data_IF_333204260377
#
_entry.id   IF_333204260377
#
_cell.length_a   1.000
_cell.length_b   1.000
_cell.length_c   1.000
_cell.angle_alpha   90.00
_cell.angle_beta   90.00
_cell.angle_gamma   90.00
#
_symmetry.space_group_name_H-M   'P 1'
#
loop_
_entity.id
_entity.type
_entity.pdbx_description
1 polymer ?
#
# COMPACT_ATOMS: atom_id res chain seq x y z
N UNK A 1 -26.70 8.75 -2.32
CA UNK A 1 -26.17 8.28 -1.40
C UNK A 1 -24.67 8.81 -1.45
N UNK A 2 -24.03 9.62 -0.46
CA UNK A 2 -22.57 10.09 -0.85
C UNK A 2 -21.50 8.86 -0.94
N UNK A 3 -20.81 9.39 -1.93
CA UNK A 3 -19.58 8.38 -1.89
C UNK A 3 -18.55 9.33 -1.32
N UNK A 4 -18.84 8.48 0.24
CA UNK A 4 -17.64 8.42 1.01
C UNK A 4 -16.17 8.70 1.00
N UNK A 5 -15.82 9.58 0.19
CA UNK A 5 -14.49 9.76 -0.24
C UNK A 5 -13.67 8.59 0.28
N UNK A 6 -12.85 7.73 -0.41
CA UNK A 6 -12.09 7.18 0.24
C UNK A 6 -10.75 7.50 0.34
N UNK A 7 -10.32 7.21 2.08
CA UNK A 7 -9.17 7.67 2.54
C UNK A 7 -7.83 7.10 1.71
N UNK A 8 -6.84 8.09 1.66
CA UNK A 8 -5.65 7.30 1.25
C UNK A 8 -5.50 5.82 1.86
N UNK A 9 -5.41 5.95 3.14
CA UNK A 9 -5.06 4.19 3.89
C UNK A 9 -5.89 3.25 3.14
N UNK A 10 -7.35 3.51 3.05
CA UNK A 10 -7.94 2.70 2.63
C UNK A 10 -8.22 2.20 0.99
N UNK A 11 -7.67 3.20 0.40
CA UNK A 11 -6.86 3.00 -1.30
C UNK A 11 -5.87 2.59 -1.05
N UNK A 12 -4.71 2.12 -0.24
CA UNK A 12 -3.76 1.38 0.15
C UNK A 12 -3.91 0.13 0.17
N UNK A 13 -4.83 -0.12 1.23
CA UNK A 13 -5.69 -1.40 1.80
C UNK A 13 -5.57 -2.24 1.05
N UNK A 14 -6.99 -1.93 0.00
CA UNK A 14 -7.53 -2.02 -0.99
C UNK A 14 -6.38 -2.48 -2.05
N UNK A 15 -5.62 -1.43 -2.92
CA UNK A 15 -4.49 -1.92 -3.73
C UNK A 15 -3.18 -3.15 -2.66
N UNK A 16 -3.11 -3.37 -1.65
CA UNK A 16 -2.66 -4.50 -1.14
C UNK A 16 -3.16 -5.43 -0.96
N UNK A 17 -4.66 -5.74 -0.92
CA UNK A 17 -5.50 -6.98 -1.17
C UNK A 17 -5.46 -6.98 -2.50
N UNK A 18 -6.02 -6.12 -3.67
CA UNK A 18 -5.53 -6.95 -4.76
C UNK A 18 -4.30 -7.77 -5.33
N UNK A 19 -3.23 -6.87 -4.91
CA UNK A 19 -2.43 -7.68 -5.47
C UNK A 19 -2.13 -9.24 -4.66
N UNK A 20 -2.37 -9.25 -3.53
CA UNK A 20 -2.23 -10.54 -2.75
C UNK A 20 -3.33 -11.74 -3.22
N UNK A 21 -4.43 -10.73 -3.27
CA UNK A 21 -5.85 -11.52 -3.77
C UNK A 21 -6.15 -13.15 -3.22
N UNK A 22 -6.29 -12.87 -1.67
CA UNK A 22 -6.83 -13.74 -0.59
C UNK A 22 -7.99 -14.23 -1.20
N UNK A 23 -8.48 -15.69 -0.28
CA UNK A 23 -9.86 -16.11 -1.04
C UNK A 23 -10.79 -15.69 -0.21
N UNK A 24 -10.97 -14.42 0.55
CA UNK A 24 -12.10 -13.71 1.28
C UNK A 24 -12.31 -12.09 0.37
N UNK A 25 -13.35 -11.88 0.07
CA UNK A 25 -14.33 -10.76 -0.86
C UNK A 25 -14.03 -9.44 0.35
N UNK A 26 -13.50 -8.23 0.04
CA UNK A 26 -13.00 -7.19 0.68
C UNK A 26 -14.18 -6.60 0.36
N UNK A 27 -15.90 -6.73 -0.04
CA UNK A 27 -16.87 -6.17 0.42
C UNK A 27 -17.72 -7.06 1.51
N UNK A 28 -17.51 -8.00 1.81
CA UNK A 28 -18.18 -9.09 2.63
C UNK A 28 -18.46 -8.13 4.31
N UNK A 29 -19.11 -7.99 4.68
CA UNK A 29 -19.98 -7.55 5.79
C UNK A 29 -18.96 -7.81 7.04
N UNK A 30 -18.99 -8.97 7.37
CA UNK A 30 -18.14 -9.89 7.92
C UNK A 30 -16.69 -10.08 8.16
N UNK A 31 -15.92 -9.27 7.01
CA UNK A 31 -14.55 -9.49 7.03
C UNK A 31 -13.94 -8.23 7.59
N UNK A 32 -14.41 -7.72 8.40
CA UNK A 32 -14.17 -5.91 8.65
C UNK A 32 -12.85 -6.23 9.42
N UNK A 33 -12.32 -7.44 10.38
CA UNK A 33 -11.05 -7.75 11.02
C UNK A 33 -10.19 -7.65 9.70
N UNK A 34 -10.21 -8.08 9.15
CA UNK A 34 -9.62 -8.50 7.70
C UNK A 34 -8.95 -7.10 7.46
N UNK A 35 -10.32 -6.08 6.64
CA UNK A 35 -9.97 -4.79 6.22
C UNK A 35 -9.41 -4.26 7.18
N UNK A 36 -9.44 -3.99 8.57
CA UNK A 36 -8.77 -3.43 9.54
C UNK A 36 -6.95 -3.94 9.36
N UNK A 37 -6.62 -5.03 9.85
CA UNK A 37 -5.43 -5.60 9.14
C UNK A 37 -4.55 -4.73 7.94
N UNK A 38 -5.55 -4.91 6.61
CA UNK A 38 -4.77 -4.28 6.00
C UNK A 38 -4.73 -2.92 5.84
N UNK A 39 -5.68 -1.92 6.51
CA UNK A 39 -5.44 -0.38 7.08
C UNK A 39 -4.07 -0.23 7.80
N UNK A 40 -4.18 -1.40 8.60
CA UNK A 40 -3.26 -1.19 9.68
C UNK A 40 -1.45 -1.50 9.10
N UNK A 41 -1.42 -2.31 7.92
CA UNK A 41 -0.18 -2.80 6.95
C UNK A 41 -0.05 -1.61 6.56
N UNK A 42 -1.01 -1.07 5.52
CA UNK A 42 -1.03 0.10 4.62
C UNK A 42 -0.10 1.56 5.73
N UNK A 43 -0.88 1.88 7.22
CA UNK A 43 0.20 2.33 7.60
C UNK A 43 1.46 2.16 8.17
N UNK A 44 1.69 1.13 8.27
CA UNK A 44 3.47 0.60 8.88
C UNK A 44 4.11 0.44 7.26
N UNK A 45 3.71 0.30 6.52
CA UNK A 45 3.86 0.31 5.13
C UNK A 45 4.27 2.13 4.88
N UNK A 46 3.75 3.04 4.90
CA UNK A 46 3.52 4.25 4.80
C UNK A 46 4.58 5.04 5.45
N UNK A 47 4.31 4.16 7.14
CA UNK A 47 5.85 4.66 8.18
C UNK A 47 6.90 4.03 7.79
N UNK A 48 7.43 3.25 7.57
CA UNK A 48 8.47 2.77 7.04
C UNK A 48 8.86 3.55 6.04
N UNK A 49 8.46 4.13 5.24
CA UNK A 49 8.48 5.03 3.86
C UNK A 49 9.28 6.06 4.89
N UNK A 50 8.83 6.82 5.70
CA UNK A 50 8.77 8.15 6.35
C UNK A 50 10.05 8.01 7.24
N UNK A 51 10.18 6.70 7.90
CA UNK A 51 11.39 6.65 9.22
C UNK A 51 12.36 5.49 8.14
N UNK A 52 13.22 5.39 6.85
CA UNK A 52 13.78 4.32 6.55
C UNK A 52 14.61 3.66 7.88
N UNK A 53 14.59 2.53 8.18
CA UNK A 53 16.14 2.01 8.79
C UNK A 53 17.23 2.14 7.60
N UNK A 54 18.12 2.04 8.75
CA UNK A 54 19.41 1.82 7.43
C UNK A 54 19.54 1.01 6.70
N UNK A 55 18.74 -0.46 6.67
CA UNK A 55 18.77 -1.42 5.71
C UNK A 55 17.77 -1.46 4.54
N UNK A 56 16.52 -0.17 4.83
CA UNK A 56 15.62 0.45 3.96
C UNK A 56 16.24 1.21 3.17
N UNK A 57 17.44 2.06 3.74
CA UNK A 57 17.69 3.46 2.95
C UNK A 57 18.82 3.06 1.92
N UNK A 58 19.69 1.88 2.31
CA UNK A 58 20.56 1.06 1.58
C UNK A 58 19.97 0.09 0.78
N UNK A 59 19.05 -0.36 0.56
CA UNK A 59 18.37 -0.49 -0.96
C UNK A 59 17.58 0.33 -1.68
N UNK A 60 16.93 1.07 -0.99
CA UNK A 60 16.19 2.30 -1.32
C UNK A 60 16.68 3.13 -2.25
N UNK A 61 18.09 3.24 -2.26
CA UNK A 61 18.80 3.89 -3.68
C UNK A 61 19.02 3.21 -4.49
N UNK A 62 18.33 1.69 -4.57
CA UNK A 62 18.58 0.68 -5.65
C UNK A 62 16.72 0.62 -6.10
N UNK A 63 15.72 0.92 -4.97
CA UNK A 63 14.65 1.33 -6.21
C UNK A 63 14.39 2.22 -6.12
N UNK A 64 14.58 3.94 -5.65
CA UNK A 64 14.33 5.05 -6.27
C UNK A 64 15.56 5.00 -8.18
N UNK A 65 16.43 4.79 -7.88
CA UNK A 65 16.91 4.49 -9.20
C UNK A 65 15.82 3.24 -10.42
N UNK A 66 15.88 2.48 -9.85
CA UNK A 66 14.52 1.91 -10.86
C UNK A 66 13.08 2.48 -11.18
N UNK A 67 13.05 3.00 -9.82
CA UNK A 67 11.36 4.01 -10.59
C UNK A 67 11.81 4.93 -11.37
N UNK A 68 13.04 5.52 -11.23
CA UNK A 68 13.27 7.09 -11.57
C UNK A 68 13.83 6.65 -13.60
N UNK A 69 14.45 5.14 -13.55
CA UNK A 69 14.52 4.72 -14.66
C UNK A 69 13.22 4.37 -15.84
N UNK A 70 12.11 3.90 -15.31
CA UNK A 70 10.64 3.21 -15.38
C UNK A 70 10.36 4.39 -15.61
N UNK A 71 10.27 5.64 -14.91
CA UNK A 71 9.66 6.86 -15.19
C UNK A 71 10.33 7.83 -16.75
N UNK A 72 11.33 7.58 -16.60
CA UNK A 72 12.03 8.31 -17.77
C UNK A 72 12.40 7.56 -19.24
N UNK A 73 11.36 6.22 -19.18
CA UNK A 73 11.24 5.58 -20.09
C UNK A 73 9.99 5.91 -21.04
N UNK A 74 8.93 6.55 -19.88
CA UNK A 74 7.80 7.08 -20.44
C UNK A 74 7.46 8.49 -21.23
N UNK A 75 9.16 9.00 -21.38
CA UNK A 75 9.15 10.30 -22.27
C UNK A 75 9.39 10.21 -23.29
#
# INVERSE_FOLDING_TARGET
METRAMTMIERAARAMYDNVRPDWDWDDPDAELLRRMYRDNARAAIGALREPSDAVTSAGYAWTAMVDAVLAEQD
#
